data_IF_134548525210
#
_entry.id   IF_134548525210
#
_cell.length_a   1.000
_cell.length_b   1.000
_cell.length_c   1.000
_cell.angle_alpha   90.00
_cell.angle_beta   90.00
_cell.angle_gamma   90.00
#
_symmetry.space_group_name_H-M   'P 1'
#
loop_
_entity.id
_entity.type
_entity.pdbx_description
1 polymer ?
#
# COMPACT_ATOMS: atom_id res chain seq x y z
N UNK A 1 14.99 9.93 -13.79
CA UNK A 1 14.22 9.00 -14.21
C UNK A 1 12.25 9.26 -14.59
N UNK A 2 11.58 9.73 -13.51
CA UNK A 2 10.74 10.03 -13.80
C UNK A 2 10.11 10.31 -14.63
N UNK A 3 10.61 12.04 -14.50
CA UNK A 3 10.34 13.26 -15.27
C UNK A 3 10.36 12.73 -16.77
N UNK A 4 11.51 11.91 -17.10
CA UNK A 4 11.68 11.82 -18.52
C UNK A 4 10.38 10.93 -18.81
N UNK A 5 9.88 9.86 -18.06
CA UNK A 5 9.14 9.34 -18.64
C UNK A 5 7.64 10.03 -18.78
N UNK A 6 8.06 10.53 -17.59
CA UNK A 6 6.09 11.91 -18.04
C UNK A 6 5.95 12.70 -18.68
N UNK A 7 7.63 12.99 -19.62
CA UNK A 7 7.40 13.72 -20.88
C UNK A 7 7.12 13.03 -22.15
N UNK A 8 6.71 11.57 -21.83
CA UNK A 8 6.42 10.89 -23.04
C UNK A 8 4.99 9.99 -22.30
N UNK A 9 4.91 9.69 -21.47
CA UNK A 9 3.37 9.31 -20.92
C UNK A 9 3.10 9.09 -19.66
N UNK A 10 2.25 10.01 -19.42
CA UNK A 10 2.23 10.41 -17.99
C UNK A 10 1.35 9.14 -17.04
N UNK A 11 0.56 8.06 -17.83
CA UNK A 11 0.03 7.26 -17.21
C UNK A 11 0.81 6.49 -16.79
N UNK A 12 2.07 6.17 -17.62
CA UNK A 12 2.97 5.17 -17.53
C UNK A 12 4.08 5.49 -15.93
N UNK A 13 4.31 6.65 -16.03
CA UNK A 13 4.75 7.79 -15.18
C UNK A 13 4.30 7.82 -13.66
N UNK A 14 2.79 7.61 -13.86
CA UNK A 14 2.39 7.53 -12.42
C UNK A 14 2.32 6.14 -11.80
N UNK A 15 2.14 5.24 -12.80
CA UNK A 15 2.14 3.71 -12.49
C UNK A 15 3.34 2.88 -11.68
N UNK A 16 4.63 3.71 -12.44
CA UNK A 16 5.69 3.36 -11.97
C UNK A 16 5.89 4.12 -10.78
N UNK A 17 5.25 5.51 -10.29
CA UNK A 17 5.60 6.18 -9.32
C UNK A 17 4.99 5.62 -8.16
N UNK A 18 3.59 4.87 -8.32
CA UNK A 18 2.62 4.54 -7.58
C UNK A 18 2.98 3.20 -6.82
N UNK A 19 4.15 2.35 -8.10
CA UNK A 19 5.31 1.41 -7.14
C UNK A 19 5.69 1.66 -6.49
N UNK A 20 6.74 2.68 -6.96
CA UNK A 20 8.11 2.71 -6.03
C UNK A 20 8.08 3.88 -4.90
N UNK A 21 7.24 5.01 -4.96
CA UNK A 21 7.61 6.14 -4.32
C UNK A 21 6.68 6.12 -3.22
N UNK A 22 5.63 6.06 -2.95
CA UNK A 22 4.97 5.21 -1.98
C UNK A 22 3.96 3.58 -1.26
N UNK A 23 3.81 2.74 -2.82
CA UNK A 23 3.76 1.62 -3.18
C UNK A 23 4.55 0.64 -1.85
N UNK A 24 4.51 -0.48 -1.63
CA UNK A 24 5.54 -1.19 -0.92
C UNK A 24 7.04 -1.19 -1.00
N UNK A 25 8.27 -0.87 -1.89
CA UNK A 25 8.91 -0.45 -1.72
C UNK A 25 9.53 0.48 -0.60
N UNK A 26 8.95 1.39 -0.90
CA UNK A 26 9.34 3.06 0.15
C UNK A 26 9.01 2.48 1.53
N UNK A 27 7.63 2.27 1.81
CA UNK A 27 7.97 1.99 3.40
C UNK A 27 8.66 0.81 4.16
N UNK A 28 8.46 -0.03 3.17
CA UNK A 28 9.34 -1.32 3.20
C UNK A 28 10.90 -1.01 3.73
N UNK A 29 11.52 0.38 2.93
CA UNK A 29 12.92 0.27 2.55
C UNK A 29 13.17 1.45 4.22
N UNK A 30 12.05 2.15 4.33
CA UNK A 30 12.40 3.28 5.17
C UNK A 30 12.05 2.40 7.12
N UNK A 31 10.81 0.99 7.10
CA UNK A 31 10.38 1.06 8.25
C UNK A 31 10.40 -0.11 8.40
N UNK A 32 10.77 -1.58 7.72
CA UNK A 32 10.57 -2.55 7.58
C UNK A 32 11.62 -3.31 8.28
N UNK A 33 11.74 -4.32 8.83
CA UNK A 33 12.66 -5.24 9.51
C UNK A 33 13.64 -6.00 8.21
N UNK A 34 14.77 -6.05 9.04
CA UNK A 34 15.50 -7.03 8.07
C UNK A 34 14.91 -8.21 7.17
N UNK A 35 13.87 -9.15 7.72
CA UNK A 35 13.64 -10.11 7.39
C UNK A 35 12.61 -10.04 6.38
N UNK A 36 11.55 -8.96 6.68
CA UNK A 36 10.53 -8.01 5.92
C UNK A 36 11.23 -7.75 4.36
N UNK A 37 12.03 -7.29 4.89
CA UNK A 37 13.00 -6.60 3.47
C UNK A 37 13.94 -7.82 2.32
N UNK A 38 14.11 -8.30 3.60
CA UNK A 38 14.92 -9.83 2.66
C UNK A 38 13.91 -11.00 1.88
N UNK A 39 12.62 -10.78 2.30
CA UNK A 39 11.51 -11.42 2.26
C UNK A 39 10.53 -11.17 0.85
N UNK A 40 10.34 -9.03 0.22
CA UNK A 40 9.51 -8.74 -0.01
C UNK A 40 10.16 -7.74 -0.86
N UNK A 41 11.31 -7.16 -0.83
CA UNK A 41 11.65 -6.36 -1.72
C UNK A 41 12.67 -7.29 -3.03
N UNK A 42 13.20 -8.70 -3.35
CA UNK A 42 13.51 -9.34 -3.90
C UNK A 42 12.32 -9.36 -5.16
N UNK A 43 10.74 -9.67 -4.60
CA UNK A 43 10.32 -9.83 -5.16
C UNK A 43 9.72 -8.80 -6.19
N UNK A 44 9.62 -7.59 -5.70
CA UNK A 44 9.48 -6.76 -6.58
C UNK A 44 10.63 -6.13 -7.65
N UNK A 45 11.83 -6.73 -7.37
CA UNK A 45 13.36 -6.77 -8.12
C UNK A 45 12.82 -6.79 -9.17
N UNK A 46 11.60 -8.38 -9.27
CA UNK A 46 11.35 -9.36 -10.11
C UNK A 46 10.41 -9.08 -11.06
N UNK A 47 9.78 -7.89 -10.20
CA UNK A 47 8.81 -7.52 -11.42
C UNK A 47 7.18 -7.95 -10.71
N UNK A 48 7.27 -7.69 -10.01
CA UNK A 48 5.86 -8.01 -9.13
C UNK A 48 5.34 -6.08 -9.07
N UNK A 49 4.47 -6.15 -9.14
CA UNK A 49 3.60 -4.36 -9.14
C UNK A 49 3.01 -4.69 -7.91
N UNK A 50 3.33 -3.54 -6.97
CA UNK A 50 2.84 -2.83 -5.97
C UNK A 50 2.10 -2.01 -6.13
N UNK A 51 0.71 -1.60 -5.10
CA UNK A 51 0.05 -0.18 -4.41
C UNK A 51 0.01 -0.06 -3.43
N UNK A 52 -0.64 1.26 -3.24
CA UNK A 52 -0.86 1.91 -1.77
C UNK A 52 -1.79 2.32 -1.50
N UNK A 53 -2.97 1.29 -0.77
CA UNK A 53 -4.10 1.67 -0.56
C UNK A 53 -4.55 2.87 0.95
N UNK A 54 -4.81 4.19 0.59
CA UNK A 54 -5.02 5.09 1.97
C UNK A 54 -6.70 5.32 1.67
N UNK A 55 -6.73 5.83 0.53
CA UNK A 55 -7.84 6.49 0.32
C UNK A 55 -9.43 5.68 0.24
N UNK A 56 -10.34 5.90 0.56
CA UNK A 56 -11.73 5.04 0.69
C UNK A 56 -12.92 6.31 -0.11
N UNK A 57 -14.14 5.39 0.03
CA UNK A 57 -15.02 6.23 -0.48
C UNK A 57 -15.58 7.70 -0.12
N UNK A 58 -15.57 7.83 1.07
CA UNK A 58 -15.88 8.94 2.05
C UNK A 58 -14.32 9.62 2.72
N UNK A 59 -13.29 9.08 2.63
CA UNK A 59 -12.23 9.47 2.92
C UNK A 59 -10.84 9.87 2.07
N UNK A 60 -10.63 11.10 2.00
CA UNK A 60 -9.43 11.94 0.74
C UNK A 60 -8.43 11.85 1.61
N UNK A 61 -8.73 13.83 2.03
CA UNK A 61 -7.78 14.49 2.44
C UNK A 61 -7.44 14.35 4.44
N UNK A 62 -8.33 13.81 4.69
CA UNK A 62 -8.51 13.48 6.05
C UNK A 62 -8.01 12.20 6.39
N UNK A 63 -7.23 11.43 5.90
CA UNK A 63 -6.67 10.22 6.47
C UNK A 63 -6.96 9.53 7.71
N UNK A 64 -7.22 10.25 9.26
CA UNK A 64 -7.49 10.06 9.87
C UNK A 64 -8.68 10.09 10.24
N UNK A 65 -9.82 10.17 9.24
CA UNK A 65 -10.84 9.59 9.12
C UNK A 65 -11.62 8.11 8.83
N UNK A 66 -10.42 7.28 8.23
CA UNK A 66 -10.34 6.44 7.77
C UNK A 66 -11.33 5.04 8.42
N UNK A 67 -11.72 4.29 7.98
CA UNK A 67 -12.72 3.35 8.09
C UNK A 67 -12.23 1.80 8.08
N UNK A 68 -11.40 1.62 7.40
CA UNK A 68 -10.85 0.58 7.16
C UNK A 68 -10.26 -0.07 8.74
N UNK A 69 -10.73 -1.08 9.21
CA UNK A 69 -9.61 -1.43 10.57
C UNK A 69 -8.77 -2.79 9.86
N UNK A 70 -8.02 -3.18 11.27
CA UNK A 70 -6.84 -4.26 11.53
C UNK A 70 -7.08 -5.19 12.29
N UNK A 71 -7.95 -6.04 12.82
CA UNK A 71 -8.31 -6.55 14.59
C UNK A 71 -7.49 -8.02 14.22
N UNK A 72 -6.27 -7.68 15.74
CA UNK A 72 -5.85 -9.00 15.70
C UNK A 72 -6.58 -9.74 16.01
N UNK A 73 -6.13 -11.47 15.68
CA UNK A 73 -7.07 -12.44 15.58
C UNK A 73 -6.21 -12.95 17.66
N UNK A 74 -7.45 -14.03 17.64
CA UNK A 74 -7.07 -14.64 19.16
C UNK A 74 -6.00 -15.31 19.13
N UNK A 75 -5.12 -15.65 18.06
CA UNK A 75 -4.14 -15.91 17.89
C UNK A 75 -2.81 -15.12 18.12
N UNK A 76 -2.43 -14.13 18.17
CA UNK A 76 -1.88 -13.04 18.49
C UNK A 76 -1.03 -12.68 17.28
N UNK A 77 -1.35 -13.65 16.53
CA UNK A 77 -0.28 -13.53 15.41
C UNK A 77 -0.52 -12.59 13.70
N UNK A 78 -2.12 -12.90 13.64
CA UNK A 78 -2.59 -12.31 12.30
C UNK A 78 -3.54 -11.08 12.47
N UNK A 79 -3.73 -10.28 11.13
CA UNK A 79 -5.19 -9.10 11.46
C UNK A 79 -6.22 -9.95 10.64
N UNK A 80 -7.25 -9.46 10.85
CA UNK A 80 -8.40 -9.68 10.33
C UNK A 80 -8.79 -7.87 9.80
N UNK A 81 -8.43 -7.62 8.59
CA UNK A 81 -8.92 -6.39 7.15
C UNK A 81 -10.23 -6.38 7.25
N UNK A 82 -10.52 -5.64 7.45
CA UNK A 82 -11.85 -5.05 6.70
C UNK A 82 -12.00 -4.13 6.51
N UNK A 83 -12.53 -3.53 5.15
CA UNK A 83 -12.90 -2.48 4.61
C UNK A 83 -12.76 -1.94 3.07
N UNK A 84 -13.00 -0.75 2.85
CA UNK A 84 -13.31 -0.43 1.21
C UNK A 84 -12.38 0.42 0.94
N UNK A 85 -11.71 0.07 -0.27
CA UNK A 85 -10.28 0.98 -0.81
C UNK A 85 -10.91 1.86 -1.95
N UNK A 86 -10.53 3.25 -2.56
CA UNK A 86 -10.97 3.89 -3.78
C UNK A 86 -10.16 4.01 -4.30
N UNK A 87 -9.91 4.46 -5.74
CA UNK A 87 -8.60 4.62 -6.31
C UNK A 87 -7.55 4.56 -6.44
N UNK A 88 -6.99 3.64 -6.06
CA UNK A 88 -5.94 2.56 -6.12
C UNK A 88 -5.25 2.71 -7.26
N UNK A 89 -3.95 3.35 -7.35
CA UNK A 89 -3.40 3.60 -8.38
C UNK A 89 -2.43 2.41 -8.27
N UNK A 90 -2.39 1.12 -9.33
CA UNK A 90 -2.08 -0.62 -9.27
C UNK A 90 -3.06 -1.30 -8.99
N UNK A 91 -4.00 -0.87 -8.34
CA UNK A 91 -4.56 -1.59 -7.59
C UNK A 91 -5.40 -3.16 -8.26
N UNK A 92 -5.65 -2.72 -9.57
CA UNK A 92 -6.28 -4.03 -10.68
C UNK A 92 -5.52 -5.42 -10.60
N UNK A 93 -3.45 -5.04 -10.34
CA UNK A 93 -2.84 -5.36 -11.02
C UNK A 93 -1.60 -6.02 -10.48
N UNK A 94 -1.70 -5.41 -8.78
CA UNK A 94 -0.86 -5.37 -7.71
C UNK A 94 -0.82 -6.59 -7.00
N UNK A 95 0.26 -7.15 -6.66
CA UNK A 95 0.28 -8.32 -6.31
C UNK A 95 1.16 -8.33 -4.54
N UNK A 96 1.73 -7.04 -4.49
CA UNK A 96 1.66 -6.61 -3.12
C UNK A 96 0.95 -5.29 -2.80
N UNK A 97 0.38 -4.97 -1.94
CA UNK A 97 -0.34 -3.55 -0.77
C UNK A 97 0.01 -3.26 0.15
N UNK A 98 0.27 -2.40 0.32
CA UNK A 98 0.49 -1.16 2.22
C UNK A 98 -1.10 -1.28 1.84
N UNK A 99 -1.78 -1.38 2.81
CA UNK A 99 -2.88 -1.40 3.36
C UNK A 99 -2.86 -0.05 4.83
N UNK A 100 -3.56 1.11 4.84
CA UNK A 100 -3.62 1.73 5.51
C UNK A 100 -5.00 1.19 6.56
N UNK A 101 -4.87 1.08 7.67
CA UNK A 101 -5.85 0.53 8.88
C UNK A 101 -5.62 0.83 10.07
N UNK A 102 -7.22 1.27 10.59
CA UNK A 102 -6.78 1.08 12.17
C UNK A 102 -6.58 -0.19 13.04
N UNK A 103 -5.64 -0.21 13.67
CA UNK A 103 -5.43 -1.46 14.65
C UNK A 103 -6.10 -1.56 15.97
N UNK A 104 -7.31 -0.58 16.22
CA UNK A 104 -8.02 -0.15 17.42
C UNK A 104 -9.68 -0.69 17.05
N UNK A 105 -9.69 -1.09 18.45
CA UNK A 105 -11.48 -1.97 18.01
C UNK A 105 -12.68 -0.72 17.98
N UNK A 106 -13.51 -1.24 16.72
CA UNK A 106 -14.61 0.27 16.91
C UNK A 106 -15.49 0.27 18.44
N UNK A 107 -14.93 -0.69 19.34
CA UNK A 107 -16.24 -0.39 20.15
C UNK A 107 -15.29 0.01 21.47
N UNK A 108 -13.81 0.39 21.44
CA UNK A 108 -13.25 1.36 22.27
C UNK A 108 -13.52 3.00 21.94
#
# INVERSE_FOLDING_TARGET
IIQLVSSHCASTAVMLSAHQSIGVPQPLKMFGTDEQKEKFLPRLAKGEVSAFALTEPDVGSDPSSMKTTAVLQEDGETYLINGQKLWISNGPVADLLIVMARTNDPSE
#
